data_IF_806133242328
#
_entry.id   IF_806133242328
#
_cell.length_a   1.000
_cell.length_b   1.000
_cell.length_c   1.000
_cell.angle_alpha   90.00
_cell.angle_beta   90.00
_cell.angle_gamma   90.00
#
_symmetry.space_group_name_H-M   'P 1'
#
loop_
_entity.id
_entity.type
_entity.pdbx_description
1 polymer ?
#
# COMPACT_ATOMS: atom_id res chain seq x y z
N UNK A 1 0.67 12.00 -7.39
CA UNK A 1 1.30 11.00 -7.06
C UNK A 1 1.89 10.25 -7.25
N UNK A 2 2.79 9.17 -6.68
CA UNK A 2 3.89 8.24 -7.91
C UNK A 2 2.97 6.77 -8.11
N UNK A 3 3.72 6.69 -9.21
CA UNK A 3 3.12 5.40 -9.85
C UNK A 3 3.71 4.27 -9.41
N UNK A 4 3.59 2.90 -8.54
CA UNK A 4 3.96 1.83 -7.84
C UNK A 4 5.08 1.12 -8.95
N UNK A 5 3.90 1.16 -10.52
CA UNK A 5 4.89 0.23 -11.81
C UNK A 5 6.32 1.41 -12.14
N UNK A 6 5.76 2.60 -12.12
CA UNK A 6 7.42 3.60 -12.37
C UNK A 6 8.47 3.25 -11.06
N UNK A 7 8.05 2.93 -9.76
CA UNK A 7 9.08 3.19 -8.35
C UNK A 7 9.44 1.36 -9.03
N UNK A 8 8.74 0.47 -8.61
CA UNK A 8 9.29 -0.63 -9.35
C UNK A 8 10.27 -1.24 -10.05
N UNK A 9 9.69 -0.26 -11.20
CA UNK A 9 10.51 -0.59 -12.38
C UNK A 9 12.17 0.13 -12.51
N UNK A 10 12.39 1.48 -11.36
CA UNK A 10 13.20 2.17 -11.00
C UNK A 10 14.30 0.94 -10.03
N UNK A 11 13.67 0.44 -9.10
CA UNK A 11 14.09 -0.87 -8.48
C UNK A 11 14.89 -1.73 -8.97
N UNK A 12 13.73 -2.23 -10.31
CA UNK A 12 14.44 -3.67 -10.92
C UNK A 12 15.58 -2.79 -11.80
N UNK A 13 15.69 -1.92 -12.13
CA UNK A 13 16.60 -1.59 -13.33
C UNK A 13 17.99 -0.77 -12.35
N UNK A 14 17.78 -0.48 -11.27
CA UNK A 14 19.29 -0.34 -10.02
C UNK A 14 18.62 -0.02 -8.68
N UNK A 15 18.45 -1.13 -8.20
CA UNK A 15 18.00 -1.43 -6.50
C UNK A 15 18.96 -0.40 -5.72
N UNK A 16 20.17 0.00 -6.09
CA UNK A 16 21.16 0.85 -5.16
C UNK A 16 20.92 2.86 -5.10
N UNK A 17 20.38 3.06 -6.48
CA UNK A 17 20.19 4.37 -7.12
C UNK A 17 18.69 4.52 -6.16
N UNK A 18 17.77 3.60 -6.59
CA UNK A 18 16.17 3.48 -6.23
C UNK A 18 15.91 3.89 -4.60
N UNK A 19 17.14 2.69 -4.03
CA UNK A 19 16.74 2.69 -2.77
C UNK A 19 17.05 3.81 -2.16
N UNK A 20 18.25 4.68 -2.43
CA UNK A 20 18.87 6.12 -1.99
C UNK A 20 17.55 7.24 -2.40
N UNK A 21 17.03 6.53 -3.25
CA UNK A 21 15.57 7.73 -3.53
C UNK A 21 14.79 7.62 -2.41
N UNK A 22 14.27 6.28 -2.87
CA UNK A 22 12.96 5.76 -2.04
C UNK A 22 12.61 4.80 -0.77
N UNK A 23 13.82 4.23 -0.22
CA UNK A 23 14.14 3.32 0.63
C UNK A 23 13.95 4.45 2.57
N UNK A 24 13.21 3.97 3.29
CA UNK A 24 12.79 4.97 4.71
C UNK A 24 11.89 5.91 4.34
N UNK A 25 11.33 6.25 2.81
CA UNK A 25 10.56 7.14 2.93
C UNK A 25 9.10 6.73 2.64
N UNK A 26 8.48 7.90 3.28
CA UNK A 26 6.68 7.65 2.60
C UNK A 26 6.89 8.24 1.33
N UNK A 27 6.04 6.97 0.57
CA UNK A 27 5.24 6.95 -0.90
C UNK A 27 4.01 7.11 -0.53
N UNK A 28 3.43 8.16 -1.57
CA UNK A 28 2.05 8.70 -2.03
C UNK A 28 1.46 7.59 -2.85
N UNK A 29 0.52 7.03 -2.66
CA UNK A 29 -0.27 6.43 -3.67
C UNK A 29 -1.57 6.40 -4.13
N UNK A 30 -2.11 6.68 -5.16
CA UNK A 30 -3.80 7.13 -5.43
C UNK A 30 -4.20 5.27 -5.90
N UNK A 31 -5.41 4.70 -4.75
CA UNK A 31 -6.03 3.22 -5.34
C UNK A 31 -7.19 2.80 -4.73
N UNK A 32 -7.39 1.57 -4.65
CA UNK A 32 -8.53 1.11 -4.03
C UNK A 32 -7.56 0.54 -3.21
N UNK A 33 -8.37 -0.05 -1.64
CA UNK A 33 -7.70 -0.98 -0.72
C UNK A 33 -8.72 -2.39 -0.58
N UNK A 34 -7.87 -3.32 -0.39
CA UNK A 34 -9.08 -4.21 0.54
C UNK A 34 -7.73 -5.25 1.78
N UNK A 35 -8.84 -5.21 2.52
CA UNK A 35 -8.47 -6.07 3.88
C UNK A 35 -8.46 -7.68 3.40
N UNK A 36 -7.11 -8.24 3.47
CA UNK A 36 -6.83 -9.47 3.03
C UNK A 36 -6.92 -10.32 4.79
N UNK A 37 -7.66 -11.13 4.87
CA UNK A 37 -8.18 -11.83 5.49
C UNK A 37 -9.22 -11.55 6.88
N UNK A 38 -10.02 -12.07 7.54
CA UNK A 38 -11.10 -12.27 8.37
C UNK A 38 -10.19 -12.17 9.73
N UNK A 39 -9.11 -12.00 10.30
CA UNK A 39 -8.67 -12.31 11.69
C UNK A 39 -9.04 -10.72 12.33
N UNK A 40 -9.92 -10.63 13.58
CA UNK A 40 -10.19 -9.69 14.26
C UNK A 40 -8.72 -8.70 14.58
N UNK A 41 -8.51 -7.38 13.63
CA UNK A 41 -7.52 -6.37 13.97
C UNK A 41 -6.43 -6.63 13.12
N UNK A 42 -6.54 -7.93 11.96
CA UNK A 42 -5.89 -8.07 11.13
C UNK A 42 -5.71 -6.63 10.20
N UNK A 43 -4.51 -6.62 9.90
CA UNK A 43 -3.29 -5.25 9.88
C UNK A 43 -3.30 -5.27 8.12
N UNK A 44 -3.06 -6.24 7.45
CA UNK A 44 -2.82 -6.85 6.21
C UNK A 44 -3.66 -6.12 5.00
N UNK A 45 -3.19 -5.49 3.93
CA UNK A 45 -4.20 -4.91 3.02
C UNK A 45 -3.30 -5.27 1.45
N UNK A 46 -4.17 -5.88 0.98
CA UNK A 46 -4.01 -5.80 -0.56
C UNK A 46 -4.35 -4.35 -0.97
N UNK A 47 -3.33 -3.43 -1.99
CA UNK A 47 -3.64 -2.23 -2.90
C UNK A 47 -3.80 -2.56 -4.26
N UNK A 48 -4.38 -2.20 -5.19
CA UNK A 48 -5.07 -1.82 -6.46
C UNK A 48 -4.82 -0.47 -6.38
N UNK A 49 -3.37 -0.05 -6.92
CA UNK A 49 -3.04 1.73 -7.68
C UNK A 49 -3.77 1.69 -8.51
N UNK A 50 -4.08 2.88 -9.41
CA UNK A 50 -4.40 3.63 -10.57
C UNK A 50 -4.00 2.90 -11.57
N UNK A 51 -2.64 2.49 -11.34
CA UNK A 51 -1.70 2.26 -12.96
C UNK A 51 -1.97 0.70 -13.06
N UNK A 52 -2.69 -0.03 -12.12
CA UNK A 52 -3.18 -1.73 -12.37
C UNK A 52 -2.02 -2.19 -11.14
N UNK A 53 -0.90 -1.85 -10.73
CA UNK A 53 -0.18 -2.44 -9.87
C UNK A 53 -0.86 -2.91 -8.86
N UNK A 54 -1.15 -3.79 -7.83
CA UNK A 54 -1.33 -5.10 -7.25
C UNK A 54 -0.78 -5.22 -6.23
N UNK A 55 -0.16 -4.94 -5.18
CA UNK A 55 0.52 -4.93 -4.07
C UNK A 55 0.15 -5.33 -2.75
N UNK A 56 0.87 -6.01 -1.66
CA UNK A 56 1.04 -6.01 -0.54
C UNK A 56 1.45 -4.77 0.59
N UNK A 57 0.32 -4.45 1.26
CA UNK A 57 0.43 -3.20 2.29
C UNK A 57 -0.09 -3.64 3.87
N UNK A 58 0.44 -2.95 4.63
CA UNK A 58 -0.64 -2.79 5.96
C UNK A 58 -1.10 -1.26 6.34
N UNK A 59 -1.57 -1.42 7.39
CA UNK A 59 -2.57 -0.15 8.04
C UNK A 59 -2.76 -0.81 9.24
N UNK A 60 -2.15 -0.50 10.25
CA UNK A 60 -1.92 -0.54 11.93
C UNK A 60 -3.44 0.17 11.96
N UNK A 61 -4.09 -0.79 13.25
CA UNK A 61 -5.59 -0.77 13.62
C UNK A 61 -5.96 0.92 14.14
N UNK A 62 -5.09 1.74 14.88
CA UNK A 62 -5.80 3.45 15.16
C UNK A 62 -5.72 3.89 13.43
N UNK A 63 -5.10 3.55 12.33
CA UNK A 63 -5.21 4.31 11.01
C UNK A 63 -6.38 3.34 10.52
N UNK A 64 -6.86 2.24 10.48
CA UNK A 64 -8.03 1.70 10.02
C UNK A 64 -9.32 2.37 10.02
N UNK A 65 -9.78 3.25 11.62
CA UNK A 65 -10.66 4.04 11.58
C UNK A 65 -11.09 4.72 10.42
N UNK A 66 -10.09 5.94 9.88
CA UNK A 66 -9.92 6.70 8.93
C UNK A 66 -10.76 5.96 7.66
N UNK A 67 -10.18 4.76 7.46
CA UNK A 67 -10.23 4.28 6.15
C UNK A 67 -12.09 3.89 6.26
N UNK A 68 -12.69 3.32 7.48
CA UNK A 68 -13.83 3.25 7.34
C UNK A 68 -14.81 4.01 6.42
N UNK A 69 -15.14 5.22 6.28
CA UNK A 69 -15.84 5.86 5.34
C UNK A 69 -15.53 5.82 4.18
N UNK A 70 -14.32 4.75 3.42
CA UNK A 70 -14.33 4.80 2.21
C UNK A 70 -14.40 3.28 1.42
N UNK A 71 -15.11 2.35 2.68
CA UNK A 71 -15.67 0.93 2.43
C UNK A 71 -17.35 1.84 2.49
N UNK A 72 -17.88 0.32 1.38
CA UNK A 72 -19.20 0.20 2.04
C UNK A 72 -19.49 0.31 3.15
N UNK A 73 -20.86 0.73 3.43
CA UNK A 73 -21.54 0.48 4.91
C UNK A 73 -20.64 1.04 6.05
N UNK A 74 -19.36 2.01 5.92
CA UNK A 74 -18.56 2.17 7.12
C UNK A 74 -18.36 1.59 7.44
N UNK A 75 -17.79 -0.03 7.08
CA UNK A 75 -17.07 -0.82 7.99
C UNK A 75 -16.15 -1.79 6.63
N UNK A 76 -14.70 -2.19 7.37
CA UNK A 76 -14.11 -3.13 6.63
C UNK A 76 -14.22 -4.38 6.99
N UNK A 77 -15.20 -5.35 5.67
CA UNK A 77 -15.08 -6.22 5.42
C UNK A 77 -14.01 -7.00 4.57
N UNK A 78 -13.20 -8.16 5.44
CA UNK A 78 -12.53 -8.97 4.67
C UNK A 78 -12.79 -8.97 2.68
N UNK A 79 -12.33 -8.69 1.70
CA UNK A 79 -12.38 -9.05 0.37
C UNK A 79 -12.95 -8.27 -0.21
N UNK A 80 -13.14 -7.00 0.70
CA UNK A 80 -14.49 -5.72 0.29
C UNK A 80 -13.10 -4.71 -0.52
N UNK A 81 -13.50 -4.01 -1.83
CA UNK A 81 -12.91 -2.95 -2.10
C UNK A 81 -13.02 -1.73 -1.50
N UNK A 82 -12.31 -0.73 -1.00
CA UNK A 82 -12.55 0.45 -0.85
C UNK A 82 -12.98 1.29 -2.10
N UNK A 83 -13.49 2.52 -2.14
CA UNK A 83 -13.53 3.48 -3.10
C UNK A 83 -12.19 4.07 -2.92
N UNK A 84 -11.74 4.17 -4.06
CA UNK A 84 -10.30 5.44 -4.36
C UNK A 84 -10.20 6.21 -3.38
N UNK A 85 -8.71 6.12 -2.60
CA UNK A 85 -8.53 7.27 -2.17
C UNK A 85 -7.16 7.46 -2.21
N UNK A 86 -6.08 8.20 -1.47
CA UNK A 86 -4.96 8.29 -1.20
C UNK A 86 -4.50 8.28 0.09
N UNK A 87 -3.57 7.44 -0.16
CA UNK A 87 -2.97 6.02 1.08
C UNK A 87 -1.02 6.93 1.00
N UNK A 88 -0.29 7.08 2.04
CA UNK A 88 0.80 6.91 1.82
C UNK A 88 1.24 5.73 2.85
N UNK A 89 2.66 4.74 2.42
CA UNK A 89 3.13 4.29 3.27
C UNK A 89 4.82 4.24 2.95
N UNK A 90 4.98 3.81 4.46
CA UNK A 90 6.43 3.43 4.79
C UNK A 90 7.30 2.51 4.39
N UNK A 91 8.31 2.73 2.43
CA UNK A 91 8.64 1.93 2.07
C UNK A 91 10.06 1.66 3.11
N UNK A 92 10.25 0.38 3.38
CA UNK A 92 11.08 -0.42 4.36
C UNK A 92 11.79 -0.97 3.14
N UNK A 93 11.72 -0.49 1.80
CA UNK A 93 12.92 -1.58 0.37
C UNK A 93 12.14 -2.34 -0.23
N UNK A 94 13.37 -3.48 -0.57
CA UNK A 94 12.49 -4.26 -1.76
C UNK A 94 12.02 -5.66 -0.48
N UNK A 95 11.42 -6.31 -0.92
CA UNK A 95 10.86 -7.52 -0.74
C UNK A 95 10.93 -8.51 -2.27
N UNK A 96 11.57 -9.87 -1.55
CA UNK A 96 11.67 -10.40 -3.15
C UNK A 96 13.00 -10.97 -3.95
N UNK A 97 13.42 -12.16 -4.20
CA UNK A 97 14.43 -12.18 -5.15
C UNK A 97 13.76 -12.77 -6.10
N UNK A 98 12.63 -13.23 -6.44
CA UNK A 98 11.93 -13.53 -7.83
C UNK A 98 10.97 -12.96 -7.88
N UNK A 99 9.77 -11.93 -7.13
CA UNK A 99 9.13 -10.94 -7.73
C UNK A 99 9.49 -9.66 -6.71
N UNK A 100 10.56 -9.08 -7.53
CA UNK A 100 10.71 -7.46 -7.39
C UNK A 100 9.43 -6.76 -6.77
N UNK A 101 9.44 -6.72 -5.31
CA UNK A 101 7.77 -5.63 -4.69
C UNK A 101 8.73 -4.61 -3.82
N UNK A 102 8.01 -3.75 -3.76
CA UNK A 102 8.42 -2.51 -2.59
C UNK A 102 7.70 -3.36 -1.44
N UNK A 103 8.40 -2.76 0.00
CA UNK A 103 7.60 -3.25 1.10
C UNK A 103 7.31 -2.50 1.84
N UNK A 104 5.67 -2.07 1.88
CA UNK A 104 4.96 -1.04 2.15
C UNK A 104 4.06 -1.30 3.28
N UNK A 105 4.72 -0.54 4.61
CA UNK A 105 3.88 -0.88 5.32
C UNK A 105 3.41 0.36 6.31
N UNK A 106 3.23 0.50 7.52
CA UNK A 106 2.70 1.55 8.10
C UNK A 106 1.98 2.51 7.71
N UNK A 107 1.00 2.44 6.84
CA UNK A 107 0.23 3.01 5.72
C UNK A 107 -0.91 3.76 6.54
N UNK A 108 -1.06 4.77 6.17
CA UNK A 108 -2.16 5.70 6.57
C UNK A 108 -3.09 6.45 5.32
N UNK A 109 -4.47 6.70 5.90
CA UNK A 109 -4.89 7.39 4.36
C UNK A 109 -4.42 9.11 4.90
N UNK A 110 -4.69 9.63 3.32
CA UNK A 110 -4.46 10.87 3.39
C UNK A 110 -5.39 12.00 3.18
N UNK A 111 -6.06 12.64 4.11
CA UNK A 111 -7.15 13.47 3.95
C UNK A 111 -7.20 14.70 2.89
#
# INVERSE_FOLDING_TARGET
MLSYNEIAAEYAANPEAAGKKYDGRRLAFSGQLMRMGSEPGGTYFGAIAEDGAMFDTAFEVSEQEALKAKFEGNEIQPFQKSSTLVFECMNEGQVGTVVQGLKLSKCRATN
#
